data_IF_336709146896
#
_entry.id   IF_336709146896
#
_cell.length_a   1.000
_cell.length_b   1.000
_cell.length_c   1.000
_cell.angle_alpha   90.00
_cell.angle_beta   90.00
_cell.angle_gamma   90.00
#
_symmetry.space_group_name_H-M   'P 1'
#
loop_
_entity.id
_entity.type
_entity.pdbx_description
1 polymer ?
#
# COMPACT_ATOMS: atom_id res chain seq x y z
N UNK A 1 -24.74 -35.44 47.11
CA UNK A 1 -24.22 -33.74 46.84
C UNK A 1 -23.29 -34.26 45.74
N UNK A 2 -23.50 -33.57 44.22
CA UNK A 2 -22.81 -33.89 43.52
C UNK A 2 -21.38 -32.84 43.14
N UNK A 3 -20.18 -33.66 43.06
CA UNK A 3 -18.95 -32.65 42.83
C UNK A 3 -18.47 -32.34 41.06
N UNK A 4 -19.29 -31.07 40.90
CA UNK A 4 -19.00 -30.54 39.62
C UNK A 4 -17.47 -30.51 39.30
N UNK A 5 -16.88 -31.52 38.49
CA UNK A 5 -15.53 -31.53 38.37
C UNK A 5 -15.07 -30.46 37.65
N UNK A 6 -13.59 -29.80 38.18
CA UNK A 6 -13.55 -28.53 37.54
C UNK A 6 -12.49 -28.93 35.99
N UNK A 7 -12.37 -30.08 35.57
CA UNK A 7 -12.28 -30.76 34.07
C UNK A 7 -13.30 -29.82 33.38
N UNK A 8 -14.81 -29.66 33.23
CA UNK A 8 -15.56 -29.61 32.14
C UNK A 8 -15.38 -28.03 32.04
N UNK A 9 -15.23 -27.05 32.85
CA UNK A 9 -14.78 -25.70 32.23
C UNK A 9 -13.43 -25.19 31.92
N UNK A 10 -12.27 -26.25 32.06
CA UNK A 10 -11.19 -26.06 31.30
C UNK A 10 -11.19 -25.98 29.88
N UNK A 11 -11.84 -27.22 29.44
CA UNK A 11 -11.59 -27.47 28.11
C UNK A 11 -12.05 -26.80 26.78
N UNK A 12 -13.65 -25.37 27.52
CA UNK A 12 -13.65 -24.38 26.05
C UNK A 12 -12.47 -23.21 25.97
N UNK A 13 -11.95 -23.12 27.47
CA UNK A 13 -10.88 -22.05 27.09
C UNK A 13 -9.47 -22.58 26.64
N UNK A 14 -9.15 -23.78 26.97
CA UNK A 14 -7.91 -24.06 25.92
C UNK A 14 -8.03 -24.81 24.37
N UNK A 15 -9.62 -25.11 24.11
CA UNK A 15 -9.78 -25.18 22.98
C UNK A 15 -9.92 -23.48 22.35
N UNK A 16 -10.25 -22.79 23.19
CA UNK A 16 -10.09 -21.16 22.79
C UNK A 16 -8.73 -20.75 22.12
N UNK A 17 -8.20 -21.37 23.05
CA UNK A 17 -6.66 -20.29 23.23
C UNK A 17 -5.92 -21.57 21.80
N UNK A 18 -6.06 -22.65 21.51
CA UNK A 18 -5.32 -23.39 20.56
C UNK A 18 -5.90 -22.92 19.53
N UNK A 19 -7.55 -22.48 18.97
CA UNK A 19 -7.85 -21.88 17.68
C UNK A 19 -7.26 -20.55 18.20
N UNK A 20 -6.88 -19.89 18.86
CA UNK A 20 -6.37 -18.29 18.61
C UNK A 20 -5.24 -18.14 18.52
N UNK A 21 -3.93 -19.80 18.85
CA UNK A 21 -2.36 -19.76 18.47
C UNK A 21 -2.43 -20.13 17.14
N UNK A 22 -3.40 -21.27 16.73
CA UNK A 22 -3.90 -21.82 15.53
C UNK A 22 -3.35 -20.77 14.17
N UNK A 23 -4.50 -19.71 14.65
CA UNK A 23 -4.96 -18.65 13.78
C UNK A 23 -3.56 -17.42 14.10
N UNK A 24 -2.93 -16.97 14.55
CA UNK A 24 -1.64 -16.85 14.73
C UNK A 24 -0.64 -17.87 14.00
N UNK A 25 -0.54 -18.67 14.60
CA UNK A 25 0.53 -19.49 13.44
C UNK A 25 -0.24 -19.82 12.33
N UNK A 26 -0.86 -19.85 11.58
CA UNK A 26 -1.58 -19.34 10.37
C UNK A 26 -0.75 -18.18 9.57
N UNK A 27 -1.24 -17.03 10.49
CA UNK A 27 -0.44 -15.74 9.71
C UNK A 27 0.99 -15.89 9.70
N UNK A 28 1.77 -16.25 10.72
CA UNK A 28 2.87 -16.28 10.35
C UNK A 28 3.88 -17.06 9.55
N UNK A 29 2.56 -18.21 9.43
CA UNK A 29 3.49 -19.40 8.37
C UNK A 29 3.04 -19.44 7.06
N UNK A 30 2.66 -17.88 6.73
CA UNK A 30 2.74 -17.49 4.96
C UNK A 30 1.62 -17.97 4.55
N UNK A 31 0.44 -18.66 5.29
CA UNK A 31 -0.64 -18.73 4.42
C UNK A 31 -1.51 -17.21 4.28
N UNK A 32 -1.09 -16.56 3.73
CA UNK A 32 -1.83 -15.18 3.27
C UNK A 32 -2.90 -15.09 2.25
N UNK A 33 -3.74 -16.49 2.80
CA UNK A 33 -4.68 -16.20 2.00
C UNK A 33 -6.36 -15.34 2.02
N UNK A 34 -6.00 -14.35 3.43
CA UNK A 34 -6.76 -13.63 3.50
C UNK A 34 -6.39 -11.96 3.39
N UNK A 35 -5.00 -12.05 3.15
CA UNK A 35 -3.96 -10.90 2.32
C UNK A 35 -3.57 -11.32 0.75
N UNK A 36 -4.35 -11.69 -0.06
CA UNK A 36 -4.07 -11.81 -1.24
C UNK A 36 -4.60 -10.24 -2.02
N UNK A 37 -3.05 -10.24 -2.24
CA UNK A 37 -3.23 -8.59 -2.78
C UNK A 37 -4.06 -8.88 -4.23
N UNK A 38 -4.98 -7.49 -4.30
CA UNK A 38 -6.01 -7.72 -5.07
C UNK A 38 -5.00 -7.50 -6.83
N UNK A 39 -5.57 -8.89 -7.22
CA UNK A 39 -4.32 -8.96 -8.62
C UNK A 39 -4.72 -7.68 -9.35
N UNK A 40 -5.56 -6.69 -9.00
CA UNK A 40 -6.13 -6.24 -10.57
C UNK A 40 -5.21 -4.57 -10.34
N UNK A 41 -4.60 -4.23 -9.31
CA UNK A 41 -3.82 -3.02 -9.52
C UNK A 41 -2.51 -3.39 -9.76
N UNK A 42 -1.77 -2.71 -10.57
CA UNK A 42 -0.13 -2.58 -10.99
C UNK A 42 0.28 -1.58 -9.76
N UNK A 43 1.96 -1.43 -10.16
CA UNK A 43 2.26 -0.58 -8.75
C UNK A 43 1.81 0.88 -9.09
N UNK A 44 2.10 1.46 -10.10
CA UNK A 44 1.43 2.91 -9.81
C UNK A 44 -0.21 2.93 -10.01
N UNK A 45 -0.98 1.86 -10.48
CA UNK A 45 -2.47 2.16 -10.26
C UNK A 45 -2.65 2.34 -8.37
N UNK A 46 -1.86 1.24 -7.71
CA UNK A 46 -1.91 1.38 -6.46
C UNK A 46 -1.65 2.57 -5.28
N UNK A 47 -0.03 2.99 -5.71
CA UNK A 47 0.14 4.10 -5.70
C UNK A 47 -0.54 5.43 -5.91
N UNK A 48 -1.12 5.68 -7.07
CA UNK A 48 -2.04 6.25 -7.36
C UNK A 48 -3.73 6.50 -6.36
N UNK A 49 -4.38 5.59 -5.78
CA UNK A 49 -5.48 5.78 -4.74
C UNK A 49 -4.74 5.21 -3.45
N UNK A 50 -3.57 5.77 -3.20
CA UNK A 50 -3.60 5.25 -1.66
C UNK A 50 -3.27 4.12 -1.50
N UNK A 51 -2.78 3.43 -2.00
CA UNK A 51 -2.48 1.80 -0.71
C UNK A 51 -1.56 1.69 -0.81
N UNK A 52 -0.90 1.53 0.63
CA UNK A 52 0.35 1.29 0.57
C UNK A 52 0.63 -0.01 1.08
N UNK A 53 -0.01 -1.00 1.29
CA UNK A 53 -0.19 -2.47 1.56
C UNK A 53 0.50 -2.88 0.03
N UNK A 54 -0.52 -2.67 -0.72
CA UNK A 54 -0.49 -3.31 -2.51
C UNK A 54 0.99 -2.64 -2.73
N UNK A 55 1.38 -1.52 -2.24
CA UNK A 55 2.69 -0.65 -3.00
C UNK A 55 3.54 -1.24 -2.58
N UNK A 56 3.75 -1.70 -1.58
CA UNK A 56 5.12 -2.38 -0.57
C UNK A 56 4.82 -3.92 -1.40
N UNK A 57 3.52 -4.76 -1.10
CA UNK A 57 3.31 -5.85 -1.76
C UNK A 57 4.11 -5.97 -2.83
N UNK A 58 4.01 -5.28 -3.87
CA UNK A 58 4.35 -4.88 -5.40
C UNK A 58 5.82 -4.58 -5.45
N UNK A 59 6.60 -3.82 -4.87
CA UNK A 59 8.17 -3.87 -5.00
C UNK A 59 8.28 -5.27 -4.45
N UNK A 60 8.08 -5.95 -3.14
CA UNK A 60 8.61 -6.67 -2.75
C UNK A 60 8.69 -7.98 -3.49
N UNK A 61 8.07 -7.89 -4.42
CA UNK A 61 7.84 -9.03 -5.50
C UNK A 61 8.42 -8.60 -6.73
N UNK A 62 9.37 -7.76 -7.07
CA UNK A 62 10.52 -6.84 -7.71
C UNK A 62 9.76 -5.95 -8.36
N UNK A 63 8.53 -5.66 -8.50
CA UNK A 63 8.03 -4.38 -9.34
C UNK A 63 8.98 -3.52 -9.28
N UNK A 64 9.19 -2.73 -10.45
CA UNK A 64 10.36 -1.44 -10.44
C UNK A 64 9.49 0.05 -9.69
N UNK A 65 9.68 0.59 -8.37
CA UNK A 65 9.47 1.51 -8.29
C UNK A 65 9.87 3.11 -9.19
N UNK A 66 10.79 2.72 -10.43
CA UNK A 66 10.94 3.75 -11.37
C UNK A 66 10.00 3.14 -12.78
N UNK A 67 9.67 2.22 -12.72
CA UNK A 67 8.86 1.36 -13.84
C UNK A 67 7.99 2.23 -14.55
N UNK A 68 7.09 2.57 -15.97
CA UNK A 68 5.97 3.19 -16.30
C UNK A 68 5.28 2.41 -16.36
N UNK A 69 3.97 2.55 -15.57
CA UNK A 69 2.72 1.43 -15.93
C UNK A 69 1.62 2.06 -15.91
N UNK A 70 0.40 1.66 -16.98
CA UNK A 70 -0.37 1.73 -17.52
C UNK A 70 -1.62 2.32 -16.44
N UNK A 71 -2.19 3.20 -15.77
CA UNK A 71 -3.15 3.62 -15.09
C UNK A 71 -4.57 3.57 -15.92
N UNK A 72 -5.19 2.95 -15.30
CA UNK A 72 -6.62 2.88 -16.18
C UNK A 72 -7.65 3.98 -16.11
N UNK A 73 -8.45 4.55 -17.07
CA UNK A 73 -9.10 5.93 -16.85
C UNK A 73 -10.23 5.40 -15.44
N UNK A 74 -10.63 6.74 -14.81
CA UNK A 74 -11.51 6.50 -13.53
C UNK A 74 -10.66 6.39 -12.56
N UNK A 75 -9.52 5.75 -12.16
CA UNK A 75 -9.34 5.52 -11.35
C UNK A 75 -8.42 6.30 -10.47
N UNK A 76 -7.74 7.25 -11.10
CA UNK A 76 -7.33 8.31 -10.34
C UNK A 76 -7.75 9.66 -11.10
N UNK A 77 -9.01 9.72 -10.83
CA UNK A 77 -9.86 11.39 -12.04
C UNK A 77 -9.37 11.74 -13.09
N UNK A 78 -9.19 10.98 -13.88
CA UNK A 78 -8.67 10.98 -15.17
C UNK A 78 -9.47 10.35 -16.37
N UNK A 79 -9.87 11.03 -16.90
CA UNK A 79 -10.73 10.61 -18.52
C UNK A 79 -10.37 9.70 -19.60
N UNK A 80 -8.84 9.62 -19.32
CA UNK A 80 -8.37 8.63 -20.13
C UNK A 80 -7.20 7.60 -19.74
N UNK A 81 -6.48 6.42 -20.03
CA UNK A 81 -5.63 5.81 -19.41
C UNK A 81 -4.06 5.90 -19.76
N UNK A 82 -3.68 6.53 -18.71
CA UNK A 82 -2.25 7.34 -18.75
C UNK A 82 -1.26 6.17 -18.72
N UNK A 83 0.00 6.46 -18.96
CA UNK A 83 1.29 5.68 -18.35
C UNK A 83 2.08 6.69 -17.55
N UNK A 84 2.75 6.31 -16.39
CA UNK A 84 2.97 7.05 -15.09
C UNK A 84 4.14 6.21 -14.53
N UNK A 85 4.76 6.45 -13.81
CA UNK A 85 5.58 6.10 -12.72
C UNK A 85 4.85 5.73 -11.97
N UNK A 86 5.11 5.25 -10.62
CA UNK A 86 4.46 4.93 -9.15
C UNK A 86 4.13 6.27 -8.63
N UNK A 87 5.54 7.01 -8.50
CA UNK A 87 5.45 8.64 -7.95
C UNK A 87 4.45 9.68 -8.40
N UNK A 88 4.54 9.60 -9.87
CA UNK A 88 3.72 10.43 -10.78
C UNK A 88 1.95 10.56 -10.66
N UNK A 89 1.65 9.01 -9.99
CA UNK A 89 0.48 8.57 -10.14
C UNK A 89 0.38 8.91 -8.59
N UNK A 90 1.33 8.69 -7.21
CA UNK A 90 1.05 9.46 -6.01
C UNK A 90 0.56 10.57 -5.94
N UNK A 91 1.69 11.42 -6.58
CA UNK A 91 1.62 12.86 -6.83
C UNK A 91 0.14 12.96 -7.35
N UNK A 92 0.04 12.48 -8.34
CA UNK A 92 -1.36 13.24 -9.12
C UNK A 92 -2.24 13.25 -8.35
N UNK A 93 -2.34 12.11 -7.26
CA UNK A 93 -3.33 11.95 -6.54
C UNK A 93 -3.30 12.42 -5.00
N UNK A 94 -2.29 13.41 -4.80
CA UNK A 94 -1.92 13.97 -3.28
C UNK A 94 -1.75 12.77 -2.43
N UNK A 95 -1.48 11.40 -2.94
CA UNK A 95 -0.52 10.65 -1.82
C UNK A 95 0.36 10.73 -1.16
N UNK A 96 0.68 11.60 -0.27
CA UNK A 96 2.03 12.40 0.18
C UNK A 96 2.63 10.64 1.16
N UNK A 97 1.59 9.82 1.83
CA UNK A 97 2.31 8.90 2.48
C UNK A 97 3.07 7.83 1.41
N UNK A 98 2.39 8.11 0.00
CA UNK A 98 2.75 7.19 -0.76
C UNK A 98 4.09 7.64 -1.35
N UNK A 99 4.14 8.70 -1.47
CA UNK A 99 4.79 9.61 -2.09
C UNK A 99 6.07 9.40 -1.49
N UNK A 100 6.54 9.35 -0.25
CA UNK A 100 7.33 9.06 0.84
C UNK A 100 7.66 7.89 0.76
N UNK A 101 6.63 6.47 1.06
CA UNK A 101 7.00 5.20 0.94
C UNK A 101 7.73 4.82 -0.79
N UNK A 102 7.13 5.61 -1.75
CA UNK A 102 8.04 4.90 -2.80
C UNK A 102 9.53 5.76 -2.50
N UNK A 103 9.64 6.67 -2.21
CA UNK A 103 10.79 7.25 -2.12
C UNK A 103 11.72 6.73 -1.59
N UNK A 104 11.41 6.00 -0.09
CA UNK A 104 11.77 4.91 0.75
C UNK A 104 12.37 3.89 0.20
N UNK A 105 11.60 2.98 -0.78
CA UNK A 105 12.17 2.03 -1.57
C UNK A 105 12.29 2.19 -3.43
N UNK A 106 13.01 3.37 -2.82
CA UNK A 106 14.07 3.61 -4.04
C UNK A 106 13.60 4.64 -5.75
N UNK A 107 12.36 4.91 -5.33
CA UNK A 107 11.67 5.80 -6.77
C UNK A 107 12.55 7.00 -6.55
N UNK A 108 13.31 7.54 -7.62
CA UNK A 108 13.76 8.19 -8.04
C UNK A 108 13.26 9.68 -8.69
N UNK A 109 13.90 11.17 -8.17
CA UNK A 109 13.42 12.43 -8.49
C UNK A 109 14.49 12.79 -9.04
N UNK A 110 14.41 13.42 -10.11
CA UNK A 110 15.72 14.27 -11.02
C UNK A 110 14.99 15.70 -10.86
N UNK A 111 16.12 17.00 -11.02
CA UNK A 111 15.46 17.78 -11.12
C UNK A 111 14.11 18.28 -11.93
N UNK A 112 14.81 17.45 -13.28
CA UNK A 112 13.84 17.64 -14.32
C UNK A 112 12.23 17.14 -13.67
N UNK A 113 12.28 16.24 -13.09
CA UNK A 113 11.09 15.49 -12.24
C UNK A 113 10.86 15.92 -11.52
N UNK A 114 11.18 16.30 -10.62
CA UNK A 114 10.43 17.21 -9.54
C UNK A 114 10.03 18.69 -9.78
N UNK A 115 10.37 19.43 -11.02
CA UNK A 115 9.48 20.61 -11.67
C UNK A 115 8.40 20.54 -12.01
N UNK A 116 8.38 19.60 -12.78
CA UNK A 116 6.92 18.67 -13.20
C UNK A 116 6.31 18.06 -12.19
N UNK A 117 6.43 17.05 -11.33
CA UNK A 117 5.59 16.92 -9.98
C UNK A 117 5.30 18.20 -9.06
N UNK A 118 6.07 18.93 -8.79
CA UNK A 118 5.67 20.21 -7.89
C UNK A 118 4.61 20.93 -8.80
N UNK A 119 4.71 20.66 -10.30
CA UNK A 119 3.81 21.68 -11.23
C UNK A 119 2.07 20.70 -10.88
N UNK A 120 2.35 19.40 -10.99
CA UNK A 120 1.24 18.37 -10.91
C UNK A 120 0.43 18.30 -9.76
N UNK A 121 1.46 18.46 -8.94
CA UNK A 121 0.97 18.82 -6.86
C UNK A 121 0.08 19.68 -7.22
N UNK A 122 0.57 21.41 -7.74
CA UNK A 122 -0.14 22.50 -7.73
C UNK A 122 -1.26 22.17 -8.30
N UNK A 123 -1.56 21.80 -9.60
CA UNK A 123 -2.68 21.85 -10.48
C UNK A 123 -4.17 20.86 -9.65
N UNK A 124 -3.14 20.17 -8.52
CA UNK A 124 -4.47 19.22 -8.16
C UNK A 124 -4.91 19.61 -6.65
N UNK A 125 -4.11 21.25 -6.13
CA UNK A 125 -4.01 21.19 -4.94
C UNK A 125 -3.56 20.07 -4.10
N UNK A 126 -3.09 19.74 -4.12
CA UNK A 126 -1.92 18.71 -3.29
C UNK A 126 -0.56 19.44 -2.36
N UNK A 127 -1.55 20.54 -1.55
CA UNK A 127 -0.04 21.79 -1.17
C UNK A 127 0.50 20.68 0.04
N UNK A 128 0.32 19.22 0.57
CA UNK A 128 1.61 18.95 1.43
C UNK A 128 2.39 18.08 0.61
N UNK A 129 2.00 17.74 -0.80
CA UNK A 129 2.66 17.50 -1.34
C UNK A 129 4.02 18.66 -1.81
N UNK A 130 3.18 19.12 -2.26
CA UNK A 130 3.92 20.61 -3.19
C UNK A 130 5.14 21.20 -1.90
N UNK A 131 4.75 21.51 -0.44
CA UNK A 131 5.62 21.69 0.53
C UNK A 131 6.71 20.29 0.53
N UNK A 132 6.33 18.92 0.78
CA UNK A 132 7.16 17.64 0.43
C UNK A 132 8.23 17.76 -0.73
N UNK A 133 8.10 18.22 -1.35
CA UNK A 133 9.10 18.23 -3.25
C UNK A 133 9.38 19.53 -2.89
N UNK A 134 9.17 20.55 -2.89
CA UNK A 134 10.12 22.00 -2.26
C UNK A 134 11.20 21.42 -1.31
N UNK A 135 10.86 21.13 0.03
CA UNK A 135 11.71 20.97 0.81
C UNK A 135 12.82 20.16 0.78
N UNK A 136 13.17 19.41 0.21
CA UNK A 136 14.12 17.91 -0.18
C UNK A 136 14.78 18.63 -1.18
N UNK A 137 15.08 19.66 -1.17
CA UNK A 137 16.09 19.53 -2.33
C UNK A 137 17.74 19.39 -1.58
#
# INVERSE_FOLDING_TARGET
MPRACPVVLAAPVVAGLALLAAIVVSERASLGWLAQPDPRFNLAEAAGIGRAAPVVERIRRGADPNGVYSVRRGLIRTDEDLMLTPLEAAVMSGELEIVRLLEANGAQRDGRLTARLVELAAARRADDVVEYLRSAR
#
